data_IF_488445475618
#
_entry.id   IF_488445475618
#
_cell.length_a   1.000
_cell.length_b   1.000
_cell.length_c   1.000
_cell.angle_alpha   90.00
_cell.angle_beta   90.00
_cell.angle_gamma   90.00
#
_symmetry.space_group_name_H-M   'P 1'
#
loop_
_entity.id
_entity.type
_entity.pdbx_description
1 polymer ?
#
# COMPACT_ATOMS: atom_id res chain seq x y z
N UNK A 1 27.06 -4.24 -13.06
CA UNK A 1 25.62 -3.59 -13.90
C UNK A 1 24.60 -5.10 -13.70
N UNK A 2 23.79 -4.46 -12.82
CA UNK A 2 22.82 -4.72 -11.54
C UNK A 2 21.20 -4.90 -12.47
N UNK A 3 20.98 -5.66 -13.43
CA UNK A 3 19.76 -6.00 -13.67
C UNK A 3 19.23 -6.67 -12.63
N UNK A 4 18.16 -5.71 -12.04
CA UNK A 4 16.96 -6.03 -11.02
C UNK A 4 15.80 -4.85 -11.22
N UNK A 5 15.19 -5.16 -12.02
CA UNK A 5 13.50 -4.29 -11.71
C UNK A 5 12.56 -5.00 -11.01
N UNK A 6 12.60 -4.88 -9.44
CA UNK A 6 11.97 -5.63 -9.27
C UNK A 6 10.40 -4.87 -9.05
N UNK A 7 9.83 -5.47 -9.84
CA UNK A 7 8.54 -4.89 -9.75
C UNK A 7 7.79 -6.37 -9.39
N UNK A 8 6.65 -6.07 -8.31
CA UNK A 8 6.23 -7.01 -7.11
C UNK A 8 5.05 -7.09 -6.59
N UNK A 9 4.04 -8.03 -7.17
CA UNK A 9 2.75 -7.63 -6.78
C UNK A 9 2.56 -8.34 -5.08
N UNK A 10 1.95 -7.66 -4.22
CA UNK A 10 1.82 -8.12 -3.17
C UNK A 10 0.59 -8.46 -2.66
N UNK A 11 -0.61 -7.83 -3.04
CA UNK A 11 -1.61 -7.40 -2.29
C UNK A 11 -3.00 -8.64 -3.02
N UNK A 12 -3.68 -9.61 -2.29
CA UNK A 12 -4.21 -10.41 -3.10
C UNK A 12 -5.71 -10.70 -2.57
N UNK A 13 -5.93 -9.56 -1.57
CA UNK A 13 -7.48 -8.93 -1.81
C UNK A 13 -7.69 -7.02 -1.37
N UNK A 14 -8.72 -6.89 -2.15
CA UNK A 14 -9.49 -5.33 -2.25
C UNK A 14 -9.98 -4.73 -1.33
N UNK A 15 -9.27 -4.48 -0.29
CA UNK A 15 -10.56 -3.85 1.24
C UNK A 15 -9.66 -2.61 1.47
N UNK A 16 -10.60 -2.07 1.93
CA UNK A 16 -10.36 -0.54 2.87
C UNK A 16 -9.55 -1.32 4.10
N UNK A 17 -8.52 -0.11 3.76
CA UNK A 17 -7.16 -0.07 4.85
C UNK A 17 -6.36 -1.15 5.17
N UNK A 18 -6.40 -2.59 4.12
CA UNK A 18 -5.67 -3.62 4.32
C UNK A 18 -4.20 -3.00 3.17
N UNK A 19 -3.65 -2.46 4.11
CA UNK A 19 -2.03 -2.04 3.87
C UNK A 19 -1.30 -3.10 4.07
N UNK A 20 -0.56 -3.69 3.90
CA UNK A 20 -0.12 -4.67 5.35
C UNK A 20 1.61 -4.72 5.04
N UNK A 21 2.43 -5.30 5.79
CA UNK A 21 3.69 -5.54 6.23
C UNK A 21 4.92 -5.91 4.26
N UNK A 22 4.07 -6.43 3.39
CA UNK A 22 4.44 -6.25 1.83
C UNK A 22 4.75 -5.07 1.45
N UNK A 23 4.17 -3.89 1.61
CA UNK A 23 4.27 -2.88 1.66
C UNK A 23 5.66 -2.12 2.22
N UNK A 24 5.52 -2.53 3.66
CA UNK A 24 6.51 -2.07 4.32
C UNK A 24 7.80 -2.63 4.05
N UNK A 25 7.73 -3.42 3.54
CA UNK A 25 9.57 -4.46 3.37
C UNK A 25 9.84 -4.27 1.96
N UNK A 26 9.42 -3.31 1.42
CA UNK A 26 9.77 -2.79 -0.24
C UNK A 26 10.44 -1.51 0.01
N UNK A 27 10.19 -0.73 1.29
CA UNK A 27 10.29 0.49 1.68
C UNK A 27 11.90 1.04 1.53
N UNK A 28 12.34 -0.42 1.95
CA UNK A 28 14.35 -0.26 2.24
C UNK A 28 14.96 -0.81 1.01
N UNK A 29 14.40 -0.78 -0.13
CA UNK A 29 14.79 -1.24 -0.99
C UNK A 29 14.57 -0.31 -2.60
N UNK A 30 15.38 -0.37 -3.75
CA UNK A 30 14.96 0.65 -4.51
C UNK A 30 13.73 -0.46 -5.83
N UNK A 31 12.82 -0.28 -5.05
CA UNK A 31 11.48 -1.03 -5.88
C UNK A 31 9.90 -0.67 -5.70
N UNK A 32 9.50 -1.13 -6.69
CA UNK A 32 8.09 -0.90 -6.95
C UNK A 32 7.27 -1.13 -6.94
N UNK A 33 6.51 -1.01 -5.73
CA UNK A 33 5.43 -2.21 -5.43
C UNK A 33 4.23 -1.97 -6.27
N UNK A 34 3.66 -3.15 -7.07
CA UNK A 34 2.43 -3.15 -7.71
C UNK A 34 1.32 -3.44 -6.97
N UNK A 35 0.63 -2.96 -6.83
CA UNK A 35 -1.12 -2.73 -5.62
C UNK A 35 -2.45 -2.99 -6.60
N UNK A 36 -3.51 -3.15 -5.72
CA UNK A 36 -4.87 -3.45 -6.25
C UNK A 36 -4.89 -2.02 -6.85
N UNK A 37 -5.95 -1.32 -5.73
CA UNK A 37 -6.33 -0.16 -6.29
C UNK A 37 -5.69 1.36 -6.08
N UNK A 38 -5.71 1.95 -6.56
CA UNK A 38 -4.57 3.36 -6.44
C UNK A 38 -5.43 3.60 -5.01
N UNK A 39 -6.98 4.25 -4.82
CA UNK A 39 -7.64 4.82 -3.62
C UNK A 39 -7.66 4.51 -2.58
N UNK A 40 -6.93 3.05 -2.44
CA UNK A 40 -7.00 2.17 -1.25
C UNK A 40 -5.88 3.12 -0.66
N UNK A 41 -4.65 3.28 -1.36
CA UNK A 41 -3.38 3.96 -0.83
C UNK A 41 -3.35 5.29 -0.75
N UNK A 42 -3.96 6.25 -1.02
CA UNK A 42 -3.99 7.40 -1.28
C UNK A 42 -4.93 7.93 -0.22
N UNK A 43 -6.03 7.42 0.03
CA UNK A 43 -6.77 7.49 1.26
C UNK A 43 -5.84 7.14 2.73
N UNK A 44 -4.89 6.64 2.24
CA UNK A 44 -3.83 6.18 3.32
C UNK A 44 -2.63 7.08 3.80
N UNK A 45 -2.91 8.08 2.98
CA UNK A 45 -1.61 9.21 3.04
C UNK A 45 -0.34 8.29 1.76
N UNK A 46 -0.44 7.56 1.66
CA UNK A 46 1.12 6.81 0.71
C UNK A 46 1.25 7.32 -0.56
N UNK A 47 2.72 8.10 -1.03
CA UNK A 47 2.52 8.72 -2.09
C UNK A 47 2.11 7.79 -3.30
N UNK A 48 1.82 8.74 -4.00
CA UNK A 48 1.10 8.09 -5.56
C UNK A 48 2.41 7.46 -6.28
N UNK A 49 3.82 8.46 -6.18
CA UNK A 49 4.77 7.61 -7.06
C UNK A 49 5.37 6.17 -6.02
N UNK A 50 5.38 6.61 -5.06
CA UNK A 50 5.92 4.75 -4.38
C UNK A 50 5.45 3.47 -5.13
N UNK A 51 4.28 3.56 -6.03
CA UNK A 51 3.55 2.59 -5.90
C UNK A 51 2.99 2.73 -7.63
N UNK A 52 2.79 1.23 -8.32
CA UNK A 52 1.82 1.23 -9.37
C UNK A 52 0.61 0.93 -9.14
N UNK A 53 -0.38 0.89 -9.58
CA UNK A 53 -1.64 0.30 -8.95
C UNK A 53 -2.48 -0.60 -10.34
N UNK A 54 -2.87 -1.81 -10.59
CA UNK A 54 -3.59 -2.27 -11.69
C UNK A 54 -4.66 -1.50 -12.21
N UNK A 55 -5.56 -0.44 -11.07
CA UNK A 55 -6.36 -0.02 -11.78
C UNK A 55 -6.44 1.33 -12.29
N UNK A 56 -5.05 1.60 -12.43
CA UNK A 56 -4.32 2.68 -13.32
C UNK A 56 -4.13 2.30 -14.94
N UNK A 57 -4.53 1.28 -15.28
CA UNK A 57 -4.35 -0.05 -16.13
C UNK A 57 -5.69 -0.58 -16.90
N UNK A 58 -6.41 -0.47 -18.42
CA UNK A 58 -6.80 -0.86 -19.02
C UNK A 58 -7.11 -2.89 -18.36
N UNK A 59 -6.33 -3.29 -18.65
CA UNK A 59 -5.45 -4.53 -18.32
C UNK A 59 -4.22 -5.13 -18.26
N UNK A 60 -4.14 -6.12 -18.01
CA UNK A 60 -2.21 -6.49 -17.36
C UNK A 60 -1.79 -6.49 -18.99
N UNK A 61 -1.93 -6.43 -20.40
CA UNK A 61 -1.31 -6.01 -21.30
C UNK A 61 -0.78 -4.43 -21.33
N UNK A 62 -1.79 -3.95 -21.11
CA UNK A 62 -0.98 -2.33 -21.07
C UNK A 62 -0.26 -2.14 -19.88
N UNK A 63 -0.59 -2.73 -18.44
CA UNK A 63 0.55 -2.59 -17.22
C UNK A 63 1.77 -3.61 -18.05
N UNK A 64 2.04 -4.65 -18.49
CA UNK A 64 2.84 -5.33 -18.68
C UNK A 64 4.27 -4.32 -20.22
N UNK A 65 3.38 -3.44 -20.68
CA UNK A 65 4.12 -2.99 -21.62
C UNK A 65 4.36 -1.34 -20.65
N UNK A 66 4.11 -1.33 -19.93
CA UNK A 66 4.36 -0.08 -19.08
C UNK A 66 5.33 -0.79 -18.16
N UNK A 67 5.56 -1.44 -17.73
CA UNK A 67 6.40 -2.02 -17.17
C UNK A 67 8.18 -2.21 -17.85
N UNK A 68 7.99 -2.57 -19.18
CA UNK A 68 8.80 -2.80 -20.01
C UNK A 68 9.47 -1.80 -20.54
N UNK A 69 8.48 -0.31 -20.64
CA UNK A 69 8.81 0.98 -20.73
C UNK A 69 9.63 1.51 -19.55
N UNK A 70 9.72 0.85 -18.28
CA UNK A 70 10.32 1.16 -17.20
C UNK A 70 11.35 0.50 -16.80
N UNK A 71 11.63 -0.10 -17.34
CA UNK A 71 12.29 -1.40 -17.83
C UNK A 71 13.75 -0.92 -18.60
N UNK A 72 13.51 -0.31 -19.30
CA UNK A 72 14.42 0.78 -20.15
C UNK A 72 14.73 2.22 -20.22
N UNK A 73 13.74 2.31 -20.14
CA UNK A 73 13.78 3.98 -19.17
C UNK A 73 13.97 4.45 -17.88
N UNK A 74 15.76 4.57 -17.62
CA UNK A 74 15.70 5.16 -16.05
C UNK A 74 15.16 6.04 -15.46
N UNK A 75 14.72 7.43 -16.03
CA UNK A 75 14.43 8.38 -15.74
C UNK A 75 12.80 8.18 -15.24
N UNK A 76 12.04 7.29 -16.02
CA UNK A 76 10.73 7.03 -15.43
C UNK A 76 10.90 6.98 -14.38
N UNK A 77 11.79 5.38 -14.11
CA UNK A 77 11.81 4.58 -13.17
C UNK A 77 12.12 5.48 -11.69
N UNK A 78 12.99 6.45 -12.16
CA UNK A 78 13.70 7.37 -10.76
C UNK A 78 12.46 8.25 -10.31
N UNK A 79 11.26 8.91 -11.51
CA UNK A 79 9.70 9.39 -10.81
C UNK A 79 9.36 8.70 -9.68
N UNK A 80 9.17 7.16 -9.97
CA UNK A 80 8.67 6.54 -8.38
C UNK A 80 9.57 6.82 -7.32
N UNK A 81 10.55 6.96 -7.65
CA UNK A 81 11.38 7.05 -6.02
C UNK A 81 11.24 8.26 -5.42
N UNK A 82 10.86 9.65 -5.77
CA UNK A 82 11.09 10.71 -5.90
C UNK A 82 10.08 11.18 -4.23
N UNK A 83 9.39 10.10 -4.03
CA UNK A 83 9.20 9.97 -2.66
C UNK A 83 10.61 9.76 -1.51
N UNK A 84 11.16 9.75 -2.20
CA UNK A 84 12.49 9.04 -1.17
C UNK A 84 13.05 10.46 -0.88
N UNK A 85 12.77 11.74 -1.31
CA UNK A 85 13.77 12.89 -1.80
C UNK A 85 12.91 13.85 -0.26
N UNK A 86 12.50 13.48 0.60
CA UNK A 86 12.34 14.44 1.78
C UNK A 86 10.77 14.33 2.45
N UNK A 87 10.10 14.12 1.91
CA UNK A 87 8.73 14.30 2.45
C UNK A 87 8.18 13.10 3.24
N UNK A 88 8.80 11.60 2.73
CA UNK A 88 8.87 11.03 3.09
C UNK A 88 10.11 10.29 4.01
N UNK A 89 9.96 9.32 5.32
CA UNK A 89 11.24 9.11 5.85
C UNK A 89 11.16 7.21 6.90
N UNK A 90 11.77 6.38 6.33
CA UNK A 90 11.29 5.28 7.39
C UNK A 90 12.05 5.80 8.72
N UNK A 91 11.21 5.67 9.64
CA UNK A 91 11.53 5.42 10.73
C UNK A 91 11.75 4.33 11.54
N UNK A 92 13.23 4.69 12.19
CA UNK A 92 13.95 3.48 13.19
C UNK A 92 12.91 2.85 14.33
N UNK A 93 12.97 1.83 14.61
CA UNK A 93 12.57 0.98 15.67
C UNK A 93 13.42 1.60 16.67
N UNK A 94 12.49 2.27 17.79
CA UNK A 94 12.20 2.93 18.77
C UNK A 94 13.42 4.64 18.72
N UNK A 95 13.65 4.97 17.56
CA UNK A 95 14.10 6.44 17.76
C UNK A 95 13.28 7.09 18.92
N UNK A 96 13.82 8.19 19.14
CA UNK A 96 13.56 9.47 20.31
C UNK A 96 12.10 9.77 19.75
N UNK A 97 11.17 9.48 20.46
CA UNK A 97 9.49 10.41 20.29
C UNK A 97 8.70 9.63 19.09
N UNK A 98 9.21 8.14 18.98
CA UNK A 98 8.43 6.79 18.37
C UNK A 98 8.65 5.97 19.20
N UNK A 99 7.16 5.67 19.89
CA UNK A 99 6.88 4.54 20.80
C UNK A 99 5.60 3.40 20.61
N UNK A 100 6.05 2.79 19.06
CA UNK A 100 5.20 1.92 19.00
C UNK A 100 4.54 0.88 19.32
N UNK A 101 3.86 0.24 19.31
CA UNK A 101 2.82 -0.75 20.01
C UNK A 101 2.93 -0.40 21.63
N UNK A 102 3.42 -1.40 22.12
CA UNK A 102 3.01 -1.59 23.68
C UNK A 102 3.47 -0.20 24.38
N UNK A 103 4.42 -0.06 24.19
CA UNK A 103 5.08 1.08 24.86
C UNK A 103 3.81 2.52 24.56
N UNK A 104 3.35 2.29 23.62
CA UNK A 104 2.21 4.06 23.49
C UNK A 104 1.41 3.59 23.88
N UNK A 105 0.74 2.38 24.10
CA UNK A 105 -0.49 1.65 24.88
C UNK A 105 -0.04 2.10 26.32
N UNK A 106 0.94 1.55 26.77
CA UNK A 106 0.84 1.87 28.18
C UNK A 106 1.15 3.66 28.27
N UNK A 107 1.20 4.46 27.82
CA UNK A 107 1.45 6.19 27.53
C UNK A 107 -0.12 6.41 27.83
N UNK A 108 -0.85 5.66 27.02
CA UNK A 108 -1.79 6.18 26.62
C UNK A 108 -3.00 5.70 27.45
N UNK A 109 -2.41 4.30 28.68
CA UNK A 109 -3.14 3.91 29.84
C UNK A 109 -3.20 4.98 31.14
N UNK A 110 -1.85 5.79 31.10
CA UNK A 110 -1.62 6.20 31.98
C UNK A 110 -1.67 8.06 31.99
N UNK A 111 -2.42 8.15 31.00
CA UNK A 111 -3.10 9.37 30.67
C UNK A 111 -4.16 9.60 31.86
N UNK A 112 -3.82 10.43 32.78
CA UNK A 112 -4.96 11.25 34.02
C UNK A 112 -6.21 11.27 33.35
N UNK A 113 -6.31 11.63 32.09
CA UNK A 113 -8.44 12.07 31.20
C UNK A 113 -8.25 11.33 30.84
N UNK A 114 -8.79 9.87 30.72
CA UNK A 114 -8.90 8.66 30.07
C UNK A 114 -10.78 8.80 29.68
N UNK A 115 -10.51 9.04 28.06
CA UNK A 115 -11.93 8.82 27.52
C UNK A 115 -12.29 7.18 27.37
N UNK A 116 -12.67 7.40 27.66
CA UNK A 116 -13.98 5.63 27.84
C UNK A 116 -14.83 5.38 26.38
N UNK A 117 -14.03 4.31 25.83
CA UNK A 117 -14.81 4.49 24.21
C UNK A 117 -14.96 2.76 24.08
N UNK A 118 -16.40 2.31 24.64
CA UNK A 118 -16.44 0.94 24.10
C UNK A 118 -17.30 0.95 23.09
N UNK A 119 -16.56 0.09 22.58
CA UNK A 119 -17.43 -0.89 20.52
C UNK A 119 -17.91 -2.29 21.94
N UNK A 120 -19.65 -1.65 21.10
CA UNK A 120 -20.63 -2.89 21.73
C UNK A 120 -20.72 -3.63 21.05
N UNK A 121 -20.30 -3.81 19.33
CA UNK A 121 -20.34 -4.79 18.38
C UNK A 121 -18.67 -4.45 17.65
N UNK A 122 -17.58 -5.50 18.26
CA UNK A 122 -16.41 -5.79 17.66
C UNK A 122 -16.47 -5.74 16.19
N UNK A 123 -17.13 -6.44 15.82
CA UNK A 123 -17.43 -7.61 14.25
C UNK A 123 -18.39 -6.63 13.92
N UNK A 124 -19.69 -6.35 13.61
CA UNK A 124 -20.00 -4.97 13.00
C UNK A 124 -18.95 -3.70 12.37
N UNK A 125 -18.49 -3.63 14.07
CA UNK A 125 -17.23 -2.38 13.58
C UNK A 125 -16.41 -2.57 12.81
N UNK A 126 -15.53 -3.84 12.99
CA UNK A 126 -14.14 -4.59 12.08
C UNK A 126 -15.16 -4.58 10.39
N UNK A 127 -16.16 -5.26 10.58
CA UNK A 127 -16.47 -5.72 9.28
C UNK A 127 -16.73 -4.50 8.30
N UNK A 128 -17.29 -3.31 9.13
CA UNK A 128 -17.25 -1.72 8.24
C UNK A 128 -16.18 -1.10 8.28
N UNK A 129 -14.90 -1.26 9.01
CA UNK A 129 -13.21 -0.06 9.09
C UNK A 129 -12.96 -1.69 7.88
N UNK A 130 -13.02 -2.63 8.00
CA UNK A 130 -12.55 -3.27 6.91
C UNK A 130 -13.01 -4.12 5.63
N UNK A 131 -13.70 -3.44 5.64
CA UNK A 131 -14.82 -3.71 4.49
C UNK A 131 -14.16 -4.04 3.11
N UNK A 132 -14.57 -5.73 2.12
CA UNK A 132 -13.71 -5.40 1.27
C UNK A 132 -14.48 -5.35 -0.20
N UNK A 133 -14.04 -5.84 -0.77
CA UNK A 133 -15.21 -5.38 -2.53
C UNK A 133 -15.27 -7.42 -2.37
N UNK A 134 -16.73 -7.40 -2.33
CA UNK A 134 -17.13 -8.72 -3.19
C UNK A 134 -17.02 -9.54 -4.15
N UNK A 135 -16.45 -11.17 -3.56
CA UNK A 135 -16.33 -11.92 -4.83
C UNK A 135 -17.26 -10.72 -6.15
N UNK A 136 -18.68 -10.95 -5.99
CA UNK A 136 -18.80 -10.64 -7.46
C UNK A 136 -18.42 -8.99 -7.90
N UNK A 137 -18.16 -8.07 -6.85
CA UNK A 137 -17.45 -6.80 -7.73
C UNK A 137 -16.42 -7.30 -8.15
N UNK A 138 -15.97 -8.32 -9.19
CA UNK A 138 -14.72 -8.68 -9.80
C UNK A 138 -13.69 -8.19 -10.18
N UNK A 139 -13.27 -6.85 -9.83
CA UNK A 139 -12.29 -5.69 -10.37
C UNK A 139 -11.30 -6.72 -10.90
N UNK A 140 -10.52 -7.59 -9.89
CA UNK A 140 -9.62 -7.99 -10.54
C UNK A 140 -9.78 -9.10 -11.44
N UNK A 141 -11.06 -10.09 -11.32
CA UNK A 141 -11.39 -10.62 -12.99
C UNK A 141 -11.63 -10.34 -13.69
N UNK A 142 -12.29 -9.04 -13.82
CA UNK A 142 -12.66 -8.10 -14.85
C UNK A 142 -11.88 -7.59 -15.90
N UNK A 143 -10.76 -6.76 -14.60
CA UNK A 143 -9.02 -6.64 -14.97
C UNK A 143 -8.59 -7.97 -15.81
N UNK A 144 -8.46 -9.04 -15.65
CA UNK A 144 -7.34 -10.17 -15.97
C UNK A 144 -8.15 -10.28 -17.53
N UNK A 145 -9.51 -10.46 -17.07
CA UNK A 145 -9.98 -11.37 -18.45
C UNK A 145 -10.10 -9.91 -19.70
N UNK A 146 -9.95 -8.63 -19.61
CA UNK A 146 -9.48 -7.57 -20.48
C UNK A 146 -8.55 -7.58 -21.52
N UNK A 147 -7.68 -9.12 -20.99
CA UNK A 147 -6.40 -9.29 -22.30
C UNK A 147 -7.41 -10.51 -23.22
N UNK A 148 -8.30 -10.63 -23.66
CA UNK A 148 -8.25 -11.84 -24.17
C UNK A 148 -9.31 -10.95 -25.41
N UNK A 149 -9.07 -9.64 -25.99
CA UNK A 149 -9.49 -8.79 -26.50
C UNK A 149 -8.29 -7.77 -27.57
#
# INVERSE_FOLDING_TARGET
MTNFQYASVHVIQVCKNYITEKLMFRLDIPSIPIVMKRKIYEEENIPPSMFIALDDFRGPKELADYLKMLQTNMTAYKKHMEWRQGEWTMVPWHVLGYKPGMCGLCEKLWEPNRTRKSIEDIRSHYEKLAACEDSNDSFVQNWVSTSIL
#
